data_IF_761212415096
#
_entry.id   IF_761212415096
#
_cell.length_a   1.000
_cell.length_b   1.000
_cell.length_c   1.000
_cell.angle_alpha   90.00
_cell.angle_beta   90.00
_cell.angle_gamma   90.00
#
_symmetry.space_group_name_H-M   'P 1'
#
loop_
_entity.id
_entity.type
_entity.pdbx_description
1 polymer ?
#
# COMPACT_ATOMS: atom_id res chain seq x y z
N UNK A 1 -9.34 -30.07 15.21
CA UNK A 1 -8.66 -30.91 13.79
C UNK A 1 -9.60 -30.34 12.11
N UNK A 2 -8.82 -29.46 12.25
CA UNK A 2 -9.70 -29.29 10.72
C UNK A 2 -9.49 -30.11 9.72
N UNK A 3 -11.00 -30.05 9.39
CA UNK A 3 -11.29 -31.04 8.19
C UNK A 3 -11.11 -30.54 6.52
N UNK A 4 -9.96 -31.47 5.78
CA UNK A 4 -9.93 -31.30 4.77
C UNK A 4 -11.25 -30.09 3.65
N UNK A 5 -12.41 -30.13 4.05
CA UNK A 5 -13.60 -29.26 3.02
C UNK A 5 -13.61 -27.85 4.20
N UNK A 6 -13.02 -27.86 5.16
CA UNK A 6 -12.72 -26.41 5.45
C UNK A 6 -11.54 -25.53 5.46
N UNK A 7 -10.82 -25.90 4.62
CA UNK A 7 -9.19 -26.10 3.99
C UNK A 7 -9.87 -25.79 2.14
N UNK A 8 -10.76 -25.67 1.67
CA UNK A 8 -10.99 -26.08 0.78
C UNK A 8 -11.86 -24.66 0.69
N UNK A 9 -12.55 -24.48 1.16
CA UNK A 9 -13.88 -23.65 1.25
C UNK A 9 -12.90 -22.04 1.56
N UNK A 10 -11.79 -22.64 2.55
CA UNK A 10 -11.23 -21.08 2.69
C UNK A 10 -10.43 -20.73 1.91
N UNK A 11 -9.42 -21.06 0.74
CA UNK A 11 -9.13 -21.33 -0.54
C UNK A 11 -9.89 -20.89 -1.58
N UNK A 12 -11.01 -21.02 -1.48
CA UNK A 12 -12.18 -20.58 -2.54
C UNK A 12 -12.17 -19.60 -2.46
N UNK A 13 -12.35 -18.69 -0.79
CA UNK A 13 -12.61 -17.44 -0.45
C UNK A 13 -11.40 -16.96 -0.51
N UNK A 14 -10.52 -17.39 -0.27
CA UNK A 14 -9.21 -16.60 -0.41
C UNK A 14 -8.59 -16.04 -1.96
N UNK A 15 -9.20 -16.49 -3.03
CA UNK A 15 -8.70 -16.69 -4.54
C UNK A 15 -9.86 -14.82 -4.46
N UNK A 16 -10.69 -14.60 -4.64
CA UNK A 16 -11.66 -13.02 -4.49
C UNK A 16 -10.77 -12.14 -3.99
N UNK A 17 -10.78 -12.44 -2.73
CA UNK A 17 -10.02 -11.46 -1.60
C UNK A 17 -8.83 -10.61 -2.02
N UNK A 18 -7.68 -12.32 -2.31
CA UNK A 18 -6.41 -11.88 -3.21
C UNK A 18 -6.67 -10.99 -4.23
N UNK A 19 -7.58 -11.09 -5.49
CA UNK A 19 -7.78 -10.63 -6.38
C UNK A 19 -7.94 -8.91 -6.23
N UNK A 20 -8.85 -8.71 -5.43
CA UNK A 20 -9.15 -7.39 -5.06
C UNK A 20 -8.16 -6.70 -4.44
N UNK A 21 -7.85 -7.53 -3.15
CA UNK A 21 -6.46 -6.69 -2.46
C UNK A 21 -5.59 -6.28 -3.79
N UNK A 22 -5.20 -7.39 -4.48
CA UNK A 22 -3.96 -7.45 -5.08
C UNK A 22 -4.01 -6.12 -6.33
N UNK A 23 -5.56 -5.84 -7.01
CA UNK A 23 -6.31 -4.91 -8.01
C UNK A 23 -6.40 -4.07 -7.31
N UNK A 24 -6.55 -3.47 -5.98
CA UNK A 24 -6.84 -2.07 -5.46
C UNK A 24 -5.50 -1.69 -5.39
N UNK A 25 -4.26 -2.48 -4.35
CA UNK A 25 -2.86 -2.51 -4.18
C UNK A 25 -1.95 -1.43 -5.40
N UNK A 26 -2.72 -2.15 -6.77
CA UNK A 26 -1.71 -1.90 -7.75
C UNK A 26 -2.56 -0.62 -8.91
N UNK A 27 -3.38 -0.58 -8.67
CA UNK A 27 -4.64 0.53 -9.16
C UNK A 27 -4.13 1.38 -8.27
N UNK A 28 -3.76 1.58 -6.60
CA UNK A 28 -4.05 2.70 -6.14
C UNK A 28 -2.04 3.41 -6.17
N UNK A 29 -1.07 2.22 -6.69
CA UNK A 29 0.04 2.79 -6.80
C UNK A 29 -0.37 3.60 -8.39
N UNK A 30 -0.90 2.85 -9.43
CA UNK A 30 -0.72 4.03 -10.67
C UNK A 30 -1.24 5.08 -10.63
N UNK A 31 -2.94 5.20 -9.76
CA UNK A 31 -3.09 6.43 -9.60
C UNK A 31 -2.46 7.54 -8.62
N UNK A 32 -1.77 7.33 -7.85
CA UNK A 32 -0.89 7.64 -6.89
C UNK A 32 0.38 8.21 -7.97
N UNK A 33 0.79 7.42 -8.99
CA UNK A 33 2.51 7.65 -9.23
C UNK A 33 2.50 8.87 -10.03
N UNK A 34 1.53 8.85 -11.23
CA UNK A 34 1.88 9.73 -12.58
C UNK A 34 0.83 10.83 -13.06
N UNK A 35 -0.66 10.01 -12.46
CA UNK A 35 -1.61 11.21 -13.28
C UNK A 35 -2.04 12.36 -12.35
N UNK A 36 -2.66 11.22 -11.47
CA UNK A 36 -3.47 12.65 -10.66
C UNK A 36 -2.53 13.32 -9.81
N UNK A 37 -1.37 12.83 -8.90
CA UNK A 37 -0.39 14.10 -8.18
C UNK A 37 -0.22 15.14 -9.12
N UNK A 38 0.67 14.71 -10.36
CA UNK A 38 0.79 15.50 -11.94
C UNK A 38 -0.32 16.75 -12.17
N UNK A 39 -1.53 16.14 -12.28
CA UNK A 39 -2.61 17.26 -12.56
C UNK A 39 -2.67 17.98 -11.83
N UNK A 40 -3.20 17.27 -10.49
CA UNK A 40 -3.41 18.35 -8.77
C UNK A 40 -2.20 19.58 -9.05
N UNK A 41 -1.06 19.06 -9.09
CA UNK A 41 0.08 19.84 -8.91
C UNK A 41 0.10 20.88 -10.05
N UNK A 42 -0.26 20.92 -11.32
CA UNK A 42 -0.69 22.24 -12.36
C UNK A 42 -1.85 22.68 -11.76
N UNK A 43 -2.99 22.54 -10.90
CA UNK A 43 -4.53 22.84 -11.11
C UNK A 43 -4.45 23.75 -9.51
N UNK A 44 -3.57 23.50 -8.63
CA UNK A 44 -3.66 23.72 -7.25
C UNK A 44 -2.46 25.09 -7.00
N UNK A 45 -3.05 25.88 -6.23
CA UNK A 45 -2.24 27.02 -5.94
C UNK A 45 -1.04 25.94 -4.85
N UNK A 46 0.11 26.43 -4.99
CA UNK A 46 1.08 25.48 -3.79
C UNK A 46 0.74 25.25 -2.31
N UNK A 47 0.28 26.67 -1.62
CA UNK A 47 -0.45 26.24 -0.39
C UNK A 47 -1.47 24.84 -0.76
N UNK A 48 -2.65 25.03 -1.38
CA UNK A 48 -3.51 24.28 -1.39
C UNK A 48 -2.85 22.98 -1.73
N UNK A 49 -2.45 22.25 -2.79
CA UNK A 49 -1.02 21.47 -3.02
C UNK A 49 -0.47 20.34 -1.46
N UNK A 50 0.31 21.59 -0.65
CA UNK A 50 0.72 21.26 -0.22
C UNK A 50 -0.51 20.45 1.37
N UNK A 51 -1.31 21.15 1.31
CA UNK A 51 -2.38 20.95 2.00
C UNK A 51 -3.18 19.55 2.31
N UNK A 52 -3.68 19.17 0.84
CA UNK A 52 -3.78 17.98 0.64
C UNK A 52 -2.97 16.81 0.29
N UNK A 53 -2.03 16.84 -0.26
CA UNK A 53 -0.78 16.00 -0.02
C UNK A 53 -0.32 15.62 1.42
N UNK A 54 -0.27 16.58 2.57
CA UNK A 54 -0.04 16.25 4.11
C UNK A 54 -1.19 15.00 4.36
N UNK A 55 -2.36 15.54 4.04
CA UNK A 55 -3.23 14.45 3.96
C UNK A 55 -3.58 13.11 3.60
N UNK A 56 -3.14 12.68 1.86
CA UNK A 56 -3.25 12.30 1.41
C UNK A 56 -2.14 10.86 1.68
N UNK A 57 -0.66 11.35 1.60
CA UNK A 57 0.10 10.76 2.21
C UNK A 57 0.16 9.65 2.80
N UNK A 58 -0.17 9.94 4.13
CA UNK A 58 -0.28 9.17 5.36
C UNK A 58 -1.79 8.27 5.09
N UNK A 59 -2.51 8.12 4.47
CA UNK A 59 -3.38 7.79 4.50
C UNK A 59 -3.29 6.79 3.21
N UNK A 60 -2.41 7.17 2.03
CA UNK A 60 -2.46 5.94 1.25
C UNK A 60 -1.12 4.68 1.71
N UNK A 61 -0.16 5.66 2.24
CA UNK A 61 0.54 4.48 3.16
C UNK A 61 0.24 3.57 4.16
N UNK A 62 -0.60 3.66 5.09
CA UNK A 62 -1.45 2.82 5.47
C UNK A 62 -2.33 1.73 5.10
N UNK A 63 -3.02 2.40 3.52
CA UNK A 63 -3.52 1.90 3.08
C UNK A 63 -2.62 0.32 1.92
N UNK A 64 -1.55 1.05 1.71
CA UNK A 64 -0.70 0.11 1.00
C UNK A 64 0.03 -0.48 1.78
N UNK A 65 0.33 -0.43 3.20
CA UNK A 65 0.73 -1.68 4.38
C UNK A 65 -0.54 -2.55 4.46
N UNK A 66 -1.70 -2.07 4.34
CA UNK A 66 -2.54 -3.11 4.94
C UNK A 66 -3.20 -4.19 3.61
N UNK A 67 -3.16 -3.63 2.58
CA UNK A 67 -3.07 -4.16 1.17
C UNK A 67 -1.98 -5.44 1.24
N UNK A 68 -0.91 -4.33 1.44
CA UNK A 68 0.01 -5.19 1.15
C UNK A 68 0.24 -6.84 2.08
N UNK A 69 -0.14 -6.33 3.04
CA UNK A 69 -0.37 -7.62 4.02
C UNK A 69 -1.80 -8.71 3.47
N UNK A 70 -2.75 -8.40 3.25
CA UNK A 70 -4.03 -8.89 2.86
C UNK A 70 -3.72 -9.66 1.44
N UNK A 71 -2.65 -8.98 1.00
CA UNK A 71 -2.48 -9.79 -0.40
C UNK A 71 -1.25 -10.93 -0.11
N UNK A 72 -0.34 -10.87 0.84
CA UNK A 72 0.17 -11.61 1.39
C UNK A 72 -0.54 -12.58 2.48
N UNK A 73 -1.30 -12.98 2.70
CA UNK A 73 -2.44 -13.30 3.72
C UNK A 73 -2.74 -14.33 2.48
N UNK A 74 -3.72 -13.88 1.81
CA UNK A 74 -4.80 -13.99 0.75
C UNK A 74 -3.67 -14.85 -0.38
N UNK A 75 -2.58 -15.29 -0.01
CA UNK A 75 -1.83 -15.61 -1.49
C UNK A 75 -2.31 -17.33 -1.75
N UNK A 76 -2.43 -17.41 -3.21
CA UNK A 76 -3.25 -18.96 -3.45
C UNK A 76 -2.68 -19.82 -3.38
N UNK A 77 -3.50 -21.07 -3.27
CA UNK A 77 -3.14 -22.44 -2.75
C UNK A 77 -2.61 -23.07 -1.80
N UNK A 78 -1.90 -22.02 -0.66
CA UNK A 78 -1.64 -23.05 0.65
C UNK A 78 -1.43 -21.65 1.42
N UNK A 79 -1.84 -20.85 0.99
CA UNK A 79 -1.76 -19.31 2.46
C UNK A 79 -0.32 -18.90 2.21
N UNK A 80 0.63 -18.00 3.21
CA UNK A 80 1.71 -17.49 3.25
C UNK A 80 2.93 -19.20 2.94
N UNK A 81 2.66 -19.81 3.45
CA UNK A 81 3.51 -20.86 3.14
C UNK A 81 4.19 -21.28 1.26
N UNK A 82 2.74 -21.39 0.90
CA UNK A 82 2.89 -21.27 -0.91
C UNK A 82 3.68 -19.96 -1.38
N UNK A 83 3.52 -18.30 -0.88
CA UNK A 83 4.70 -17.20 -0.92
C UNK A 83 6.17 -17.93 -0.81
N UNK A 84 6.30 -18.62 0.36
CA UNK A 84 7.68 -18.64 0.93
C UNK A 84 8.69 -20.09 -0.68
N UNK A 85 7.78 -20.62 -1.49
CA UNK A 85 8.11 -21.71 -2.25
C UNK A 85 8.10 -20.45 -3.70
N UNK A 86 7.58 -19.64 -3.86
CA UNK A 86 7.88 -18.63 -5.04
C UNK A 86 8.50 -17.94 -4.66
N UNK A 87 9.88 -17.68 -5.85
CA UNK A 87 11.16 -16.62 -5.29
C UNK A 87 10.54 -15.40 -5.87
N UNK A 88 9.78 -15.47 -7.03
CA UNK A 88 9.40 -14.14 -7.89
C UNK A 88 8.47 -13.51 -6.76
N UNK A 89 7.12 -13.98 -6.68
CA UNK A 89 6.27 -13.64 -5.55
C UNK A 89 6.92 -12.86 -3.73
N UNK A 90 7.66 -13.69 -3.53
CA UNK A 90 8.37 -13.10 -2.71
C UNK A 90 9.40 -12.28 -2.46
N UNK A 91 10.57 -12.55 -3.56
CA UNK A 91 11.22 -10.87 -4.05
C UNK A 91 10.06 -9.74 -3.67
N UNK A 92 9.33 -10.09 -4.79
CA UNK A 92 8.64 -8.94 -5.25
C UNK A 92 7.77 -7.90 -4.15
N UNK A 93 7.13 -9.42 -3.46
CA UNK A 93 6.21 -8.92 -2.04
C UNK A 93 7.35 -8.44 -0.96
N UNK A 94 8.56 -8.79 -1.05
CA UNK A 94 9.90 -8.59 0.33
C UNK A 94 10.23 -7.36 -0.34
N UNK A 95 10.38 -6.77 -1.70
CA UNK A 95 10.73 -5.53 -2.41
C UNK A 95 9.69 -4.15 -1.72
N UNK A 96 8.21 -4.74 -2.09
CA UNK A 96 7.45 -3.77 -1.62
C UNK A 96 7.27 -3.59 -0.49
N UNK A 97 7.25 -4.63 0.71
CA UNK A 97 7.24 -4.78 2.00
C UNK A 97 8.24 -3.40 2.66
N UNK A 98 9.66 -3.90 2.18
CA UNK A 98 10.70 -2.81 2.76
C UNK A 98 10.16 -1.86 2.30
N UNK A 99 9.89 -1.12 1.09
CA UNK A 99 9.66 0.34 1.09
C UNK A 99 8.05 1.03 1.86
N UNK A 100 7.27 -0.16 1.77
CA UNK A 100 6.10 0.45 2.66
C UNK A 100 6.40 0.19 4.11
N UNK A 101 7.26 -0.03 4.45
CA UNK A 101 8.04 -0.54 5.61
C UNK A 101 8.27 1.35 6.21
N UNK A 102 9.57 1.32 4.73
CA UNK A 102 10.16 2.54 4.83
C UNK A 102 9.25 4.09 4.79
N UNK A 103 7.98 3.81 4.08
CA UNK A 103 6.75 4.71 3.81
C UNK A 103 6.27 5.01 5.35
N UNK A 104 5.88 4.00 5.95
CA UNK A 104 5.20 4.48 6.97
C UNK A 104 6.15 5.25 8.13
N UNK A 105 7.21 4.12 8.79
CA UNK A 105 7.84 4.53 9.54
C UNK A 105 9.20 6.08 9.42
N UNK A 106 9.49 6.43 7.79
CA UNK A 106 10.80 7.17 7.95
C UNK A 106 9.50 8.05 7.26
N UNK A 107 9.26 7.86 6.08
CA UNK A 107 8.87 9.08 5.21
C UNK A 107 7.26 9.47 5.67
N UNK A 108 6.49 9.10 5.98
CA UNK A 108 5.54 9.39 6.57
C UNK A 108 5.62 10.30 7.91
N UNK A 109 6.44 9.99 9.25
CA UNK A 109 6.99 11.33 9.85
C UNK A 109 7.82 12.57 9.40
N UNK A 110 8.78 12.31 8.91
CA UNK A 110 9.46 13.39 8.68
C UNK A 110 8.85 14.28 7.39
N UNK A 111 7.82 13.84 6.58
CA UNK A 111 6.95 14.52 5.62
C UNK A 111 6.04 15.52 6.51
N UNK A 112 5.53 14.94 7.59
CA UNK A 112 4.81 15.71 8.13
C UNK A 112 5.56 16.79 9.27
N UNK A 113 6.27 16.51 10.11
CA UNK A 113 7.69 17.61 10.79
C UNK A 113 8.07 18.31 9.79
N UNK A 114 8.66 18.45 8.33
CA UNK A 114 9.17 19.33 7.18
C UNK A 114 7.88 20.46 7.03
N UNK A 115 6.53 20.01 6.66
CA UNK A 115 5.92 20.52 6.35
C UNK A 115 4.84 21.14 7.70
N UNK A 116 5.23 20.93 9.04
CA UNK A 116 4.95 21.60 10.08
C UNK A 116 6.07 22.84 9.96
N UNK A 117 7.04 22.36 9.81
CA UNK A 117 8.28 23.88 9.78
C UNK A 117 8.04 24.82 9.07
N UNK A 118 8.20 24.27 7.62
CA UNK A 118 7.76 25.20 6.74
C UNK A 118 6.33 26.36 6.98
N UNK A 119 5.44 25.88 7.61
CA UNK A 119 4.12 26.61 8.19
C UNK A 119 4.46 27.05 9.33
N UNK A 120 5.47 27.08 10.31
CA UNK A 120 6.04 28.12 10.98
C UNK A 120 6.75 28.99 9.76
N UNK A 121 7.87 28.57 9.21
CA UNK A 121 8.52 29.55 8.94
C UNK A 121 7.66 30.44 8.21
N UNK A 122 6.98 30.47 7.26
CA UNK A 122 6.38 31.31 6.32
C UNK A 122 7.20 30.98 4.88
N UNK A 123 7.56 30.71 4.49
CA UNK A 123 8.13 30.21 3.44
C UNK A 123 7.29 29.29 2.23
#
# INVERSE_FOLDING_TARGET
>A
MITQPMLSVLATLAAPFHLVSYSFLTGMQLFQSFIVVKVVHRTLPRPAFTTLQARLFPLYFRLQTVLLLLTALTYPTYGPVSLLSDRVALVSLSVAGATAGLNLSLYGPRTKMAMLERAETGE
#
